data_IF_738991252127
#
_entry.id   IF_738991252127
#
_cell.length_a   1.000
_cell.length_b   1.000
_cell.length_c   1.000
_cell.angle_alpha   90.00
_cell.angle_beta   90.00
_cell.angle_gamma   90.00
#
_symmetry.space_group_name_H-M   'P 1'
#
loop_
_entity.id
_entity.type
_entity.pdbx_description
1 polymer ?
#
# COMPACT_ATOMS: atom_id res chain seq x y z
N UNK A 1 -5.98 17.01 13.96
CA UNK A 1 -5.87 15.73 14.53
C UNK A 1 -4.98 14.86 13.74
N UNK A 2 -4.28 14.21 14.44
CA UNK A 2 -3.21 13.18 13.62
C UNK A 2 -4.53 12.13 12.24
N UNK A 3 -3.93 11.77 11.60
CA UNK A 3 -4.78 10.53 10.58
C UNK A 3 -4.37 9.65 11.14
N UNK A 4 -5.60 8.80 11.71
CA UNK A 4 -4.97 7.24 11.78
C UNK A 4 -5.96 6.44 10.59
N UNK A 5 -4.87 5.73 10.60
CA UNK A 5 -4.42 4.65 9.34
C UNK A 5 -4.95 3.34 9.52
N UNK A 6 -5.68 2.70 9.12
CA UNK A 6 -5.59 0.73 9.38
C UNK A 6 -4.67 0.98 7.91
N UNK A 7 -3.97 -0.48 7.88
CA UNK A 7 -2.85 -0.41 7.19
C UNK A 7 -3.25 -2.21 7.04
N UNK A 8 -3.96 -2.86 6.13
CA UNK A 8 -4.43 -4.38 5.61
C UNK A 8 -3.67 -4.81 5.23
N UNK A 9 -2.75 -5.99 5.31
CA UNK A 9 -2.03 -6.88 3.98
C UNK A 9 -0.70 -7.75 4.48
N UNK A 10 0.51 -7.79 3.81
CA UNK A 10 0.93 -8.82 3.81
C UNK A 10 2.43 -8.28 4.66
N UNK A 11 3.20 -9.12 6.13
CA UNK A 11 4.10 -9.20 5.99
C UNK A 11 4.88 -10.52 5.22
N UNK A 12 6.23 -9.71 4.94
CA UNK A 12 7.06 -10.39 3.79
C UNK A 12 8.35 -10.14 4.22
N UNK A 13 9.47 -11.38 3.94
CA UNK A 13 10.63 -11.21 3.85
C UNK A 13 11.17 -10.85 2.57
N UNK A 14 11.63 -10.09 1.51
CA UNK A 14 11.98 -10.29 0.08
C UNK A 14 13.50 -10.92 0.38
N UNK A 15 14.04 -12.18 -0.03
CA UNK A 15 15.03 -12.54 -0.37
C UNK A 15 16.25 -12.28 -0.95
N UNK A 16 16.98 -11.17 -1.19
CA UNK A 16 18.14 -10.52 -2.29
C UNK A 16 18.95 -11.36 -1.71
N UNK A 17 19.75 -12.00 -2.90
CA UNK A 17 21.15 -12.39 -3.06
C UNK A 17 21.60 -13.42 -1.91
N UNK A 18 20.05 -13.31 -0.95
CA UNK A 18 20.09 -14.64 -0.06
C UNK A 18 20.15 -13.84 1.45
N UNK A 19 20.06 -12.58 1.31
CA UNK A 19 20.10 -11.89 2.41
C UNK A 19 18.78 -11.41 2.59
N UNK A 20 17.80 -11.59 3.61
CA UNK A 20 16.28 -11.04 3.95
C UNK A 20 16.48 -9.94 4.49
N UNK A 21 15.26 -9.26 3.63
CA UNK A 21 14.85 -7.76 4.26
C UNK A 21 13.43 -7.73 4.14
N UNK A 22 12.95 -7.47 5.67
CA UNK A 22 11.51 -7.10 5.28
C UNK A 22 11.40 -5.90 5.36
N UNK A 23 9.76 -6.10 4.43
CA UNK A 23 8.98 -5.47 3.45
C UNK A 23 7.39 -6.22 3.90
N UNK A 24 6.30 -5.81 2.57
CA UNK A 24 4.89 -6.27 2.58
C UNK A 24 4.56 -4.26 2.19
N UNK A 25 3.82 -4.68 1.43
CA UNK A 25 3.39 -3.25 0.77
C UNK A 25 2.21 -2.56 2.11
N UNK A 26 1.43 -3.38 2.72
CA UNK A 26 0.74 -2.93 4.18
C UNK A 26 1.90 -2.19 5.17
N UNK A 27 3.12 -2.61 5.07
CA UNK A 27 3.75 -2.45 6.24
C UNK A 27 5.20 -1.45 5.74
N UNK A 28 5.39 -1.43 4.57
CA UNK A 28 5.63 -0.18 4.20
C UNK A 28 5.17 1.03 3.98
N UNK A 29 4.01 1.04 3.49
CA UNK A 29 2.86 2.06 3.61
C UNK A 29 2.87 2.58 5.04
N UNK A 30 2.28 1.48 6.12
CA UNK A 30 2.36 1.98 7.73
C UNK A 30 4.06 2.47 8.21
N UNK A 31 4.56 2.32 7.54
CA UNK A 31 6.12 3.24 8.26
C UNK A 31 6.05 4.52 7.53
N UNK A 32 5.83 4.43 6.35
CA UNK A 32 5.64 6.11 5.51
C UNK A 32 4.70 7.03 6.29
N UNK A 33 3.44 6.25 6.65
CA UNK A 33 2.36 6.97 7.34
C UNK A 33 3.42 7.74 8.25
N UNK A 34 3.87 6.88 9.23
CA UNK A 34 4.15 7.33 10.74
C UNK A 34 4.83 8.67 10.83
N UNK A 35 6.02 8.10 9.47
CA UNK A 35 7.06 9.27 9.49
C UNK A 35 6.53 10.84 8.71
N UNK A 36 5.46 10.81 8.58
CA UNK A 36 4.90 11.58 7.97
C UNK A 36 3.65 12.34 8.74
N UNK A 37 3.44 11.77 10.30
CA UNK A 37 3.42 12.32 11.46
C UNK A 37 1.90 11.75 11.20
N UNK A 38 1.35 10.61 10.86
CA UNK A 38 0.03 10.43 11.37
C UNK A 38 0.25 8.75 11.53
N UNK A 39 -1.05 8.10 12.31
CA UNK A 39 -1.03 7.25 13.19
C UNK A 39 -1.45 5.94 12.17
N UNK A 40 -0.79 4.94 12.18
CA UNK A 40 -0.91 3.83 11.31
C UNK A 40 -0.83 2.71 12.38
N UNK A 41 -1.60 2.11 11.94
CA UNK A 41 -2.33 0.78 12.58
C UNK A 41 -2.03 -0.79 11.76
N UNK A 42 -1.38 -1.67 11.76
CA UNK A 42 -1.30 -2.92 10.61
C UNK A 42 -1.59 -3.41 11.57
N UNK A 43 -2.58 -4.51 9.99
CA UNK A 43 -3.79 -5.32 10.89
C UNK A 43 -2.87 -6.79 9.86
N UNK A 44 -1.84 -7.50 10.11
CA UNK A 44 -1.65 -8.66 8.96
C UNK A 44 -1.31 -10.35 10.17
N UNK A 45 -0.27 -11.26 9.78
CA UNK A 45 0.10 -12.24 9.95
C UNK A 45 1.23 -12.66 9.70
N UNK A 46 1.69 -13.35 10.99
CA UNK A 46 3.53 -13.95 10.79
C UNK A 46 3.01 -15.87 10.89
N UNK A 47 4.40 -16.44 10.39
CA UNK A 47 4.17 -17.59 11.50
C UNK A 47 4.66 -17.22 12.65
N UNK A 48 4.70 -18.85 13.45
CA UNK A 48 5.21 -18.66 14.79
C UNK A 48 6.48 -19.68 14.34
N UNK A 49 7.88 -19.04 13.37
CA UNK A 49 8.59 -19.04 13.07
C UNK A 49 10.02 -17.67 13.20
N UNK A 50 11.47 -18.13 13.01
CA UNK A 50 12.54 -16.73 13.25
C UNK A 50 11.81 -15.49 12.69
N UNK A 51 11.31 -15.58 11.49
CA UNK A 51 11.44 -14.45 10.46
C UNK A 51 10.08 -13.80 11.24
N UNK A 52 9.21 -14.62 11.41
CA UNK A 52 7.72 -13.95 12.31
C UNK A 52 8.24 -13.41 13.81
N UNK A 53 8.88 -13.88 14.49
CA UNK A 53 9.81 -13.48 15.73
C UNK A 53 10.55 -11.51 15.04
N UNK A 54 11.56 -12.04 14.10
CA UNK A 54 11.79 -10.87 13.31
C UNK A 54 11.34 -9.73 13.53
N UNK A 55 10.51 -10.02 12.20
CA UNK A 55 9.48 -9.07 11.79
C UNK A 55 8.69 -8.60 12.70
N UNK A 56 8.32 -8.78 13.98
CA UNK A 56 7.73 -8.52 15.12
C UNK A 56 8.59 -7.38 16.05
N UNK A 57 9.50 -8.09 16.02
CA UNK A 57 10.80 -7.21 16.89
C UNK A 57 10.88 -5.78 16.10
N UNK A 58 11.39 -5.75 14.85
CA UNK A 58 11.44 -4.69 13.63
C UNK A 58 10.41 -4.00 13.87
N UNK A 59 9.12 -4.50 13.98
CA UNK A 59 7.94 -3.45 13.99
C UNK A 59 7.88 -2.78 15.11
N UNK A 60 7.89 -3.42 16.11
CA UNK A 60 7.88 -2.84 17.65
C UNK A 60 8.94 -1.20 17.57
N UNK A 61 10.36 -1.95 17.19
CA UNK A 61 11.41 -0.85 17.10
C UNK A 61 10.76 0.34 16.21
N UNK A 62 10.37 0.36 15.17
CA UNK A 62 9.19 1.08 14.20
C UNK A 62 8.17 2.01 15.29
N UNK A 63 7.75 1.31 16.42
CA UNK A 63 6.96 2.38 16.87
C UNK A 63 5.47 2.10 16.34
N UNK A 64 5.37 0.78 15.28
CA UNK A 64 4.14 0.71 14.45
C UNK A 64 3.41 -0.18 14.83
N UNK A 65 2.22 0.30 15.62
CA UNK A 65 0.87 -0.20 16.63
C UNK A 65 0.51 -1.56 15.19
N UNK A 66 0.30 -2.24 16.36
CA UNK A 66 -0.38 -3.48 15.13
C UNK A 66 -0.95 -4.48 16.24
N UNK A 67 -2.37 -5.07 15.17
CA UNK A 67 -3.17 -6.82 15.53
C UNK A 67 -2.00 -7.61 14.36
N UNK A 68 -1.28 -7.90 14.98
CA UNK A 68 -0.56 -9.08 13.93
C UNK A 68 -0.36 -10.39 14.84
N UNK A 69 -1.60 -11.09 14.02
CA UNK A 69 -1.86 -12.84 14.61
C UNK A 69 -0.32 -13.53 14.40
N UNK A 70 -0.27 -14.92 14.77
CA UNK A 70 0.15 -15.99 14.20
C UNK A 70 -0.36 -16.97 13.76
N UNK A 71 -0.28 -17.10 12.66
CA UNK A 71 -1.04 -18.36 11.60
C UNK A 71 -0.42 -19.45 11.72
N UNK A 72 -0.88 -21.03 11.24
CA UNK A 72 -0.36 -21.94 11.30
C UNK A 72 0.55 -22.33 9.96
N UNK A 73 0.60 -20.96 9.21
CA UNK A 73 1.62 -21.17 7.85
C UNK A 73 2.66 -20.26 8.54
N UNK A 74 3.97 -20.69 7.46
CA UNK A 74 5.53 -19.84 7.83
C UNK A 74 5.24 -18.45 7.10
N UNK A 75 6.05 -17.44 8.24
CA UNK A 75 5.90 -16.13 7.38
C UNK A 75 6.08 -15.74 6.13
N UNK A 76 5.46 -15.15 5.62
CA UNK A 76 5.98 -14.56 3.82
C UNK A 76 7.55 -14.34 3.55
N UNK A 77 8.00 -15.16 2.70
CA UNK A 77 9.12 -14.77 1.55
C UNK A 77 8.69 -14.65 0.00
N UNK A 78 9.36 -13.79 -0.16
CA UNK A 78 9.75 -13.64 -1.93
C UNK A 78 11.17 -14.15 -2.26
N UNK A 79 11.82 -14.32 -2.61
CA UNK A 79 12.50 -14.76 -3.90
C UNK A 79 12.64 -13.57 -5.01
N UNK A 80 13.67 -12.38 -4.53
CA UNK A 80 14.11 -11.69 -5.91
C UNK A 80 15.03 -11.93 -6.68
N UNK A 81 14.49 -11.99 -8.22
CA UNK A 81 15.69 -12.68 -9.20
C UNK A 81 16.25 -10.96 -9.63
N UNK A 82 17.13 -11.23 -10.39
CA UNK A 82 18.12 -10.39 -11.05
C UNK A 82 17.52 -9.46 -11.76
N UNK A 83 16.31 -10.03 -12.27
CA UNK A 83 15.15 -8.93 -13.00
C UNK A 83 13.86 -8.73 -12.54
N UNK A 84 14.08 -8.11 -11.15
CA UNK A 84 12.92 -7.85 -10.00
C UNK A 84 12.14 -8.67 -10.26
N UNK A 85 11.62 -9.35 -10.22
CA UNK A 85 10.28 -10.57 -9.98
C UNK A 85 10.64 -11.12 -9.11
N UNK A 86 9.50 -11.04 -8.35
CA UNK A 86 8.99 -11.63 -7.33
C UNK A 86 8.78 -13.30 -7.09
N UNK A 87 9.36 -14.19 -6.59
CA UNK A 87 8.78 -15.43 -6.02
C UNK A 87 8.01 -15.63 -5.30
N UNK A 88 6.91 -15.45 -5.07
CA UNK A 88 6.23 -15.13 -3.73
C UNK A 88 5.80 -16.63 -3.10
N UNK A 89 6.63 -17.17 -1.67
CA UNK A 89 5.95 -18.17 -0.91
C UNK A 89 4.80 -18.54 -0.58
N UNK A 90 3.99 -19.10 -1.31
CA UNK A 90 2.89 -19.88 -0.93
C UNK A 90 2.25 -20.83 -0.45
N UNK A 91 1.47 -21.49 0.38
CA UNK A 91 0.74 -20.45 1.27
C UNK A 91 1.56 -20.05 2.61
N UNK A 92 1.08 -18.87 2.75
CA UNK A 92 2.14 -17.88 3.81
C UNK A 92 1.20 -17.50 5.01
N UNK A 93 1.42 -17.02 6.37
CA UNK A 93 1.03 -16.53 7.34
C UNK A 93 0.12 -15.56 7.09
N UNK A 94 -0.09 -14.42 5.58
CA UNK A 94 -1.00 -13.78 5.35
C UNK A 94 -2.10 -13.88 5.25
N UNK A 95 -2.15 -15.50 4.45
CA UNK A 95 -2.97 -16.06 3.96
C UNK A 95 -4.34 -16.21 5.14
N UNK A 96 -4.41 -15.70 6.27
CA UNK A 96 -5.11 -15.84 7.54
C UNK A 96 -4.60 -14.60 8.63
N UNK A 97 -5.26 -13.44 7.88
CA UNK A 97 -5.38 -12.18 8.77
C UNK A 97 -6.52 -12.10 9.58
N UNK A 98 -6.44 -12.59 10.74
CA UNK A 98 -7.41 -12.34 11.72
C UNK A 98 -7.53 -10.84 11.76
N UNK A 99 -8.86 -10.47 12.20
CA UNK A 99 -8.80 -8.84 12.23
C UNK A 99 -9.81 -8.67 13.83
N UNK A 100 -9.03 -7.30 14.24
CA UNK A 100 -9.76 -7.74 15.75
C UNK A 100 -11.18 -6.99 15.74
N UNK A 101 -12.01 -6.85 16.97
CA UNK A 101 -12.91 -6.08 16.96
C UNK A 101 -12.69 -4.23 16.94
N UNK A 102 -13.08 -3.29 15.95
CA UNK A 102 -12.67 -2.33 15.99
C UNK A 102 -14.01 -1.18 16.42
N UNK A 103 -13.85 -0.11 16.80
CA UNK A 103 -15.21 0.84 17.03
C UNK A 103 -15.27 1.47 15.47
N UNK A 104 -16.47 1.90 15.11
CA UNK A 104 -16.83 2.96 14.19
C UNK A 104 -15.95 4.28 14.49
N UNK A 105 -15.88 4.94 13.38
CA UNK A 105 -15.23 6.58 13.61
C UNK A 105 -13.35 5.64 14.11
N UNK A 106 -13.08 5.10 14.66
CA UNK A 106 -11.55 5.15 15.33
C UNK A 106 -10.34 5.08 14.47
N UNK A 107 -10.83 5.14 12.87
CA UNK A 107 -9.74 5.64 11.85
C UNK A 107 -10.29 6.18 10.78
N UNK A 108 -9.50 6.92 10.16
CA UNK A 108 -10.21 7.43 8.88
C UNK A 108 -10.09 7.34 7.93
N UNK A 109 -8.57 6.07 7.43
CA UNK A 109 -9.06 5.41 6.45
C UNK A 109 -8.38 3.66 6.74
N UNK A 110 -8.39 2.85 5.62
CA UNK A 110 -8.14 1.81 5.27
C UNK A 110 -7.56 1.41 4.55
N UNK A 111 -5.97 1.08 4.10
CA UNK A 111 -5.39 1.13 3.27
C UNK A 111 -5.16 -0.53 3.14
N UNK A 112 -5.19 -0.80 1.76
CA UNK A 112 -4.90 -2.50 1.43
C UNK A 112 -4.15 -2.99 0.14
N UNK A 113 -3.79 -3.81 -0.24
CA UNK A 113 -3.33 -4.62 -1.62
C UNK A 113 -4.65 -5.32 -1.65
N UNK A 114 -4.20 -6.24 -3.39
CA UNK A 114 -5.10 -7.54 -3.70
C UNK A 114 -4.11 -8.18 -3.43
N UNK A 115 -2.76 -8.47 -2.84
CA UNK A 115 -2.33 -9.54 -2.75
C UNK A 115 -2.88 -10.50 -1.37
N UNK A 116 -3.21 -10.26 0.06
CA UNK A 116 -3.86 -10.84 0.84
C UNK A 116 -5.28 -11.30 0.69
N UNK A 117 -5.75 -10.46 -0.46
CA UNK A 117 -7.05 -10.72 -1.01
C UNK A 117 -7.29 -11.76 -1.76
N UNK A 118 -5.95 -12.70 -2.18
CA UNK A 118 -6.16 -14.19 -2.63
C UNK A 118 -6.61 -14.89 -2.12
N UNK A 119 -6.75 -15.41 -1.03
CA UNK A 119 -7.23 -15.73 0.55
C UNK A 119 -8.58 -15.81 0.41
N UNK A 120 -9.38 -16.63 0.38
CA UNK A 120 -11.05 -16.22 0.60
C UNK A 120 -11.18 -15.93 2.30
N UNK A 121 -10.44 -16.33 3.02
CA UNK A 121 -10.78 -16.24 4.57
C UNK A 121 -10.47 -14.71 4.95
N UNK A 122 -9.79 -13.93 4.07
CA UNK A 122 -9.16 -12.49 4.40
C UNK A 122 -10.23 -11.56 3.76
N UNK A 123 -11.01 -12.08 2.53
CA UNK A 123 -12.16 -11.30 1.60
C UNK A 123 -12.99 -11.04 2.65
N UNK A 124 -13.62 -12.65 3.63
CA UNK A 124 -14.76 -12.58 3.98
C UNK A 124 -14.40 -11.50 5.12
N UNK A 125 -13.41 -11.60 5.83
CA UNK A 125 -12.69 -10.60 7.12
C UNK A 125 -13.01 -9.61 6.78
N UNK A 126 -12.13 -9.36 5.63
CA UNK A 126 -12.18 -7.75 5.13
C UNK A 126 -13.34 -7.47 4.67
N UNK A 127 -14.49 -7.69 3.85
CA UNK A 127 -15.93 -7.58 3.73
C UNK A 127 -16.87 -6.89 5.24
N UNK A 128 -16.74 -8.33 5.72
CA UNK A 128 -17.39 -7.73 7.13
C UNK A 128 -16.80 -6.32 7.93
N UNK A 129 -15.68 -6.62 7.98
CA UNK A 129 -14.87 -5.09 9.06
C UNK A 129 -15.25 -3.92 7.77
N UNK A 130 -15.48 -4.15 6.92
CA UNK A 130 -16.11 -2.74 5.87
C UNK A 130 -17.60 -2.42 5.66
N UNK A 131 -18.09 -3.44 6.40
CA UNK A 131 -19.71 -3.46 6.82
C UNK A 131 -19.86 -2.65 8.28
N UNK A 132 -18.70 -2.72 8.98
CA UNK A 132 -19.13 -2.52 10.29
C UNK A 132 -18.14 -1.09 10.45
N UNK A 133 -17.38 -0.86 9.32
CA UNK A 133 -16.65 0.49 9.81
C UNK A 133 -17.37 1.99 9.03
N UNK A 134 -17.42 2.93 8.82
CA UNK A 134 -17.36 4.21 8.32
C UNK A 134 -15.95 4.69 7.97
N UNK A 135 -14.66 4.10 6.68
CA UNK A 135 -14.03 4.63 6.52
C UNK A 135 -13.44 4.50 5.17
N UNK A 136 -12.83 5.52 4.93
CA UNK A 136 -12.06 5.72 2.94
C UNK A 136 -11.25 4.88 2.91
N UNK A 137 -11.54 3.62 2.15
CA UNK A 137 -10.76 2.23 1.46
C UNK A 137 -9.77 3.35 0.65
N UNK A 138 -8.37 3.05 0.49
CA UNK A 138 -7.54 3.46 -0.23
C UNK A 138 -7.22 1.79 -0.78
N UNK A 139 -7.10 2.16 -2.17
CA UNK A 139 -6.31 0.41 -2.84
C UNK A 139 -5.17 0.73 -3.29
N UNK A 140 -4.07 0.19 -3.20
CA UNK A 140 -3.38 0.14 -4.07
C UNK A 140 -3.25 -0.91 -4.46
N UNK A 141 -3.27 -1.50 -6.32
CA UNK A 141 -3.81 -2.28 -6.60
C UNK A 141 -2.70 -3.54 -6.67
N UNK A 142 -1.41 -2.91 -6.89
CA UNK A 142 -0.25 -3.67 -6.28
C UNK A 142 -0.08 -5.20 -7.01
N UNK A 143 -0.53 -5.38 -8.47
CA UNK A 143 -0.73 -7.12 -8.52
C UNK A 143 -0.01 -7.60 -8.74
N UNK A 144 0.28 -8.70 -8.03
CA UNK A 144 1.06 -9.71 -8.40
C UNK A 144 0.56 -11.08 -9.05
N UNK A 145 1.39 -11.25 -9.97
CA UNK A 145 1.04 -12.29 -10.70
C UNK A 145 2.11 -14.04 -10.09
N UNK A 146 1.07 -14.99 -9.92
CA UNK A 146 -0.14 -14.77 -10.48
C UNK A 146 -1.27 -15.01 -9.27
N UNK A 147 -0.92 -14.19 -8.37
CA UNK A 147 -1.94 -14.22 -7.17
C UNK A 147 -3.36 -13.42 -7.20
N UNK A 148 -3.70 -13.20 -8.35
CA UNK A 148 -5.19 -12.56 -8.79
C UNK A 148 -5.73 -12.55 -9.60
N UNK A 149 -7.06 -12.76 -9.45
CA UNK A 149 -8.27 -12.91 -10.61
C UNK A 149 -8.62 -11.63 -11.08
N UNK A 150 -9.58 -11.85 -12.48
CA UNK A 150 -10.80 -10.70 -12.23
C UNK A 150 -12.00 -10.13 -11.13
N UNK A 151 -12.03 -11.48 -10.31
CA UNK A 151 -12.53 -10.70 -9.30
C UNK A 151 -12.97 -10.59 -8.40
N UNK A 152 -11.00 -10.92 -8.30
CA UNK A 152 -10.20 -10.35 -6.78
C UNK A 152 -9.93 -8.94 -6.96
N UNK A 153 -9.77 -8.28 -8.40
CA UNK A 153 -9.47 -7.10 -9.23
C UNK A 153 -11.01 -6.19 -8.78
N UNK A 154 -11.76 -6.79 -9.41
CA UNK A 154 -13.69 -6.00 -9.04
C UNK A 154 -14.47 -6.26 -8.01
N UNK A 155 -13.82 -7.17 -7.36
CA UNK A 155 -14.12 -6.74 -5.91
C UNK A 155 -13.66 -5.70 -5.19
N UNK A 156 -12.28 -5.78 -5.48
CA UNK A 156 -11.17 -4.66 -4.65
C UNK A 156 -11.67 -3.07 -4.62
N UNK A 157 -12.12 -2.80 -6.44
CA UNK A 157 -12.27 -1.61 -6.93
C UNK A 157 -13.72 -1.22 -6.39
N UNK A 158 -14.92 -2.43 -6.19
CA UNK A 158 -15.95 -2.18 -5.43
C UNK A 158 -15.71 -1.30 -4.04
N UNK A 159 -15.00 -2.21 -3.43
CA UNK A 159 -14.61 -1.61 -2.17
C UNK A 159 -13.55 -0.33 -1.55
N UNK A 160 -13.13 0.27 -3.37
CA UNK A 160 -12.71 1.28 -3.04
C UNK A 160 -13.09 2.87 -2.92
N UNK A 161 -12.62 3.58 -2.62
CA UNK A 161 -12.91 5.45 -2.39
C UNK A 161 -11.77 5.97 -3.28
N UNK A 162 -10.50 5.59 -3.12
CA UNK A 162 -9.46 6.10 -3.96
C UNK A 162 -8.33 4.38 -4.22
N UNK A 163 -7.80 4.84 -5.74
CA UNK A 163 -7.18 3.68 -5.74
C UNK A 163 -5.87 4.05 -6.62
N UNK A 164 -4.58 3.74 -6.40
CA UNK A 164 -3.53 3.74 -6.95
C UNK A 164 -2.77 2.29 -7.85
N UNK A 165 -2.29 2.63 -9.01
CA UNK A 165 -2.01 1.80 -9.98
C UNK A 165 -0.93 2.68 -10.54
N UNK A 166 -0.13 1.66 -11.30
CA UNK A 166 1.08 1.92 -11.71
C UNK A 166 0.46 1.72 -13.57
N UNK A 167 1.37 2.17 -14.23
CA UNK A 167 1.09 2.21 -15.97
C UNK A 167 0.85 0.74 -16.61
N UNK A 168 1.72 -0.16 -16.11
CA UNK A 168 0.93 -1.69 -16.05
C UNK A 168 -0.35 -2.41 -15.84
N UNK A 169 -0.47 -2.03 -14.56
CA UNK A 169 -1.52 -2.40 -13.95
C UNK A 169 -2.88 -1.25 -14.55
N UNK A 170 -2.89 -0.30 -14.75
CA UNK A 170 -4.10 0.55 -15.51
C UNK A 170 -4.03 0.03 -17.18
N UNK A 171 -3.15 -0.45 -17.94
CA UNK A 171 -3.14 -0.97 -18.91
C UNK A 171 -3.72 -2.70 -18.67
N UNK A 172 -3.67 -3.13 -17.59
CA UNK A 172 -4.71 -4.63 -17.02
C UNK A 172 -5.64 -4.07 -17.12
N UNK A 173 -6.11 -3.07 -16.18
CA UNK A 173 -7.46 -2.59 -15.76
C UNK A 173 -8.43 -2.45 -16.98
N UNK A 174 -7.75 -1.68 -18.28
CA UNK A 174 -8.05 -1.49 -18.83
C UNK A 174 -8.80 -2.92 -20.34
N UNK A 175 -8.01 -3.14 -19.92
CA UNK A 175 -8.20 -4.97 -20.76
C UNK A 175 -9.37 -5.49 -19.96
N UNK A 176 -9.36 -5.79 -18.90
CA UNK A 176 -10.79 -5.86 -17.49
C UNK A 176 -11.80 -5.32 -18.00
N UNK A 177 -11.83 -4.42 -17.86
CA UNK A 177 -13.26 -3.42 -17.62
C UNK A 177 -13.29 -3.16 -19.29
N UNK A 178 -12.47 -2.68 -19.89
CA UNK A 178 -13.08 -2.14 -21.25
C UNK A 178 -13.09 -0.78 -21.49
N UNK A 179 -12.87 0.12 -20.19
CA UNK A 179 -13.15 1.57 -19.84
C UNK A 179 -11.28 2.17 -19.97
N UNK A 180 -11.11 2.84 -20.93
CA UNK A 180 -10.39 3.64 -21.24
C UNK A 180 -9.81 4.56 -20.72
N UNK A 181 -11.08 5.35 -20.43
CA UNK A 181 -10.74 6.58 -20.03
C UNK A 181 -10.94 6.74 -18.10
N UNK A 182 -9.75 7.25 -17.39
CA UNK A 182 -9.35 7.33 -16.34
C UNK A 182 -10.94 8.30 -15.41
N UNK A 183 -11.38 8.90 -16.10
CA UNK A 183 -12.64 9.71 -15.54
C UNK A 183 -14.11 8.79 -15.49
N UNK A 184 -14.27 7.95 -16.79
CA UNK A 184 -15.37 6.48 -16.95
C UNK A 184 -15.22 5.63 -16.20
N UNK A 185 -13.88 5.62 -15.84
CA UNK A 185 -13.28 4.19 -14.72
C UNK A 185 -13.44 4.82 -13.37
N UNK A 186 -13.35 6.07 -13.08
CA UNK A 186 -14.04 6.62 -11.43
C UNK A 186 -14.93 6.71 -11.22
N UNK A 187 -15.94 6.92 -12.62
CA UNK A 187 -17.54 7.03 -12.62
C UNK A 187 -17.88 5.53 -12.39
N UNK A 188 -17.49 4.54 -12.95
CA UNK A 188 -17.87 3.34 -12.87
C UNK A 188 -17.96 2.62 -11.90
N UNK A 189 -16.31 2.86 -11.04
CA UNK A 189 -16.44 2.31 -9.42
C UNK A 189 -16.73 3.19 -8.28
N UNK A 190 -17.48 4.24 -8.59
CA UNK A 190 -17.78 5.18 -7.77
C UNK A 190 -16.38 6.30 -7.05
N UNK A 191 -15.53 6.09 -7.79
CA UNK A 191 -14.04 6.10 -6.97
C UNK A 191 -14.04 8.25 -6.95
N UNK A 192 -13.60 8.86 -5.43
CA UNK A 192 -12.94 9.78 -5.51
C UNK A 192 -11.62 10.62 -5.99
N UNK A 193 -10.83 9.52 -6.13
CA UNK A 193 -9.69 9.52 -6.70
C UNK A 193 -9.09 8.67 -7.18
N UNK A 194 -7.98 9.07 -8.29
CA UNK A 194 -7.36 7.74 -8.55
C UNK A 194 -6.14 8.42 -9.32
N UNK A 195 -4.90 7.32 -8.70
CA UNK A 195 -3.46 7.96 -9.08
C UNK A 195 -2.89 7.02 -10.08
N UNK A 196 -1.83 7.38 -11.24
CA UNK A 196 -1.65 6.39 -12.16
C UNK A 196 -0.17 6.74 -12.03
N UNK A 197 0.94 5.71 -11.57
CA UNK A 197 1.83 6.27 -11.43
C UNK A 197 3.03 5.89 -12.21
N UNK A 198 4.30 6.32 -12.91
CA UNK A 198 4.75 5.86 -14.16
C UNK A 198 6.26 6.15 -13.44
N UNK A 199 6.58 5.67 -12.56
CA UNK A 199 8.15 5.65 -11.87
C UNK A 199 9.03 6.86 -11.82
N UNK A 200 9.69 7.05 -12.68
CA UNK A 200 10.54 8.62 -12.37
C UNK A 200 10.11 9.45 -13.67
N UNK A 201 9.25 9.33 -14.35
CA UNK A 201 8.12 10.12 -15.20
C UNK A 201 7.02 10.96 -14.52
N UNK A 202 6.92 10.51 -13.00
CA UNK A 202 5.64 10.65 -12.00
C UNK A 202 4.20 10.12 -12.05
N UNK A 203 3.41 10.80 -11.73
CA UNK A 203 2.17 10.40 -11.80
C UNK A 203 1.10 11.25 -12.36
N UNK A 204 -0.23 11.12 -12.85
CA UNK A 204 -1.60 11.57 -12.85
C UNK A 204 -1.89 11.55 -11.97
N UNK A 205 -3.09 12.29 -10.78
CA UNK A 205 -4.30 12.38 -10.07
C UNK A 205 -5.27 12.92 -10.75
N UNK A 206 -6.06 12.49 -10.31
CA UNK A 206 -7.74 12.65 -11.17
C UNK A 206 -8.86 12.77 -9.76
N UNK A 207 -9.42 13.79 -9.88
CA UNK A 207 -10.27 14.15 -9.09
C UNK A 207 -10.83 15.22 -9.23
N UNK A 208 -12.50 15.04 -8.63
CA UNK A 208 -13.34 16.16 -9.25
C UNK A 208 -13.43 16.62 -10.72
N UNK A 209 -13.23 15.72 -11.47
CA UNK A 209 -13.25 15.98 -12.86
C UNK A 209 -11.73 16.64 -13.41
N UNK A 210 -10.81 17.03 -12.70
CA UNK A 210 -9.59 17.36 -13.10
C UNK A 210 -8.54 16.38 -12.82
N UNK A 211 -7.63 16.76 -13.82
CA UNK A 211 -6.47 15.95 -13.36
C UNK A 211 -5.02 17.26 -13.27
N UNK A 212 -4.17 16.59 -12.49
CA UNK A 212 -3.10 16.70 -12.12
C UNK A 212 -2.12 16.06 -12.52
N UNK A 213 -1.22 16.49 -13.18
CA UNK A 213 0.61 15.47 -13.35
C UNK A 213 1.91 16.16 -12.49
N UNK A 214 2.34 15.23 -11.68
CA UNK A 214 3.51 15.78 -11.37
C UNK A 214 4.92 15.10 -11.68
N UNK A 215 6.37 15.41 -11.99
CA UNK A 215 7.45 15.00 -12.08
C UNK A 215 8.26 15.34 -11.35
N UNK A 216 8.55 14.09 -10.15
CA UNK A 216 9.37 14.12 -9.23
C UNK A 216 11.05 14.80 -9.53
N UNK A 217 11.84 15.42 -8.78
CA UNK A 217 13.42 15.62 -9.23
C UNK A 217 14.03 14.54 -9.43
N UNK A 218 14.61 14.25 -10.47
CA UNK A 218 15.65 12.94 -10.89
C UNK A 218 16.19 12.47 -9.89
N UNK A 219 16.57 11.36 -9.37
CA UNK A 219 17.12 10.82 -8.41
C UNK A 219 18.03 9.78 -9.33
N UNK A 220 19.34 9.21 -8.80
CA UNK A 220 19.76 8.18 -8.73
C UNK A 220 19.00 6.83 -8.61
N UNK A 221 18.12 6.23 -8.96
CA UNK A 221 17.24 4.66 -8.52
C UNK A 221 18.19 3.87 -8.04
N UNK A 222 18.42 3.42 -7.23
CA UNK A 222 19.21 1.95 -6.38
C UNK A 222 18.20 1.07 -5.97
N UNK A 223 17.16 1.05 -5.87
CA UNK A 223 16.19 -0.13 -4.92
C UNK A 223 14.89 0.88 -5.02
N UNK A 224 13.56 -0.10 -6.33
CA UNK A 224 12.64 0.44 -6.10
C UNK A 224 11.36 -0.12 -5.42
N UNK A 225 11.96 -1.14 -4.28
CA UNK A 225 10.93 -1.99 -3.53
C UNK A 225 10.63 -0.73 -2.34
N UNK A 226 9.53 -0.86 -2.48
CA UNK A 226 8.56 0.25 -1.85
C UNK A 226 7.99 1.65 -1.87
N UNK A 227 9.00 1.81 -3.05
CA UNK A 227 8.72 3.64 -3.77
C UNK A 227 6.86 3.77 -3.83
N UNK A 228 6.97 2.42 -4.59
CA UNK A 228 4.91 2.59 -4.43
C UNK A 228 4.12 2.65 -3.08
N UNK A 229 4.26 2.19 -2.65
CA UNK A 229 3.75 2.12 -1.20
C UNK A 229 4.23 3.54 -0.53
N UNK A 230 5.17 4.40 -0.31
CA UNK A 230 5.49 5.19 0.23
C UNK A 230 4.66 6.35 -0.56
N UNK A 231 4.60 6.13 -2.53
CA UNK A 231 3.26 7.01 -2.94
C UNK A 231 2.32 7.04 -2.52
N UNK A 232 1.88 6.03 -1.94
CA UNK A 232 0.28 5.73 -1.30
C UNK A 232 0.35 6.25 -0.10
N UNK A 233 1.14 5.73 0.71
CA UNK A 233 1.52 6.72 1.76
C UNK A 233 1.64 8.08 1.93
N UNK A 234 2.29 8.71 0.89
CA UNK A 234 2.14 10.65 0.38
C UNK A 234 0.72 11.05 0.47
N UNK A 235 0.46 10.24 -0.98
CA UNK A 235 -0.70 10.76 -1.02
C UNK A 235 -2.12 10.59 -0.17
N UNK A 236 -2.39 9.02 0.81
CA UNK A 236 -3.24 9.31 1.66
C UNK A 236 -3.37 10.63 2.68
N UNK A 237 -1.58 10.60 3.30
CA UNK A 237 -1.64 11.40 4.17
C UNK A 237 -1.93 13.04 3.77
N UNK A 238 -1.72 13.50 2.49
CA UNK A 238 -2.10 14.44 1.87
C UNK A 238 -3.27 15.00 1.31
N UNK A 239 -4.16 13.85 1.34
CA UNK A 239 -5.43 13.65 1.15
C UNK A 239 -6.37 14.22 2.32
N UNK A 240 -5.64 13.12 3.48
CA UNK A 240 -6.17 13.22 5.06
C UNK A 240 -5.75 14.16 5.86
N UNK A 241 -5.02 15.62 5.60
CA UNK A 241 -4.57 16.35 5.74
C UNK A 241 -5.59 17.22 4.95
N UNK A 242 -6.05 17.52 4.05
CA UNK A 242 -6.92 18.47 3.24
C UNK A 242 -5.62 19.45 2.86
N UNK A 243 -4.49 19.16 2.32
CA UNK A 243 -3.70 20.32 1.55
C UNK A 243 -4.23 20.22 0.18
N UNK A 244 -3.81 20.96 -0.49
CA UNK A 244 -4.01 21.59 -2.16
C UNK A 244 -4.17 20.29 -2.47
N UNK A 245 -4.62 20.15 -3.73
CA UNK A 245 -4.40 18.77 -4.82
C UNK A 245 -2.97 18.54 -5.28
N UNK A 246 -2.01 19.51 -5.82
CA UNK A 246 -1.07 19.61 -6.61
C UNK A 246 0.29 19.37 -5.08
N UNK A 247 -0.42 19.33 -4.37
CA UNK A 247 1.09 19.19 -3.33
C UNK A 247 0.79 17.62 -2.36
N UNK A 248 -0.78 17.30 -2.82
CA UNK A 248 -0.98 15.66 -2.70
C UNK A 248 -0.05 15.18 -3.64
N UNK A 249 -0.31 15.33 -4.36
CA UNK A 249 0.89 14.64 -5.64
C UNK A 249 2.12 14.84 -5.57
N UNK A 250 2.56 16.20 -5.12
CA UNK A 250 3.98 16.39 -4.95
C UNK A 250 4.42 15.51 -3.70
N UNK A 251 3.80 14.89 -2.75
CA UNK A 251 4.28 14.71 -1.43
C UNK A 251 4.32 12.94 -1.92
N UNK A 252 3.35 12.42 -2.74
CA UNK A 252 3.38 10.95 -2.96
C UNK A 252 4.32 10.48 -3.84
N UNK A 253 4.79 11.76 -5.00
CA UNK A 253 5.38 11.50 -5.93
C UNK A 253 7.29 11.64 -5.03
N UNK A 254 7.12 12.67 -4.17
CA UNK A 254 8.42 12.91 -3.45
C UNK A 254 8.93 11.78 -2.69
N UNK A 255 7.72 11.30 -1.55
CA UNK A 255 8.43 9.97 -0.76
C UNK A 255 8.52 8.68 -1.69
N UNK A 256 7.96 8.47 -2.61
CA UNK A 256 8.11 7.30 -3.75
C UNK A 256 9.82 7.68 -4.06
N UNK A 257 10.37 9.07 -4.62
CA UNK A 257 11.46 8.71 -5.15
C UNK A 257 12.40 8.52 -3.98
N UNK A 258 12.32 9.03 -2.91
CA UNK A 258 13.08 9.34 -1.31
C UNK A 258 13.32 7.67 -1.40
N UNK A 259 12.11 6.89 -1.11
CA UNK A 259 12.68 5.55 -0.68
C UNK A 259 13.29 5.07 -2.17
N UNK A 260 12.46 5.44 -3.54
CA UNK A 260 13.47 4.55 -4.65
C UNK A 260 15.35 4.36 -4.63
N UNK A 261 15.50 6.04 -3.70
CA UNK A 261 17.13 6.21 -4.06
C UNK A 261 17.87 5.50 -2.66
N UNK A 262 17.56 4.57 -2.43
CA UNK A 262 17.75 3.96 -1.01
C UNK A 262 17.90 2.52 -1.00
N UNK A 263 18.27 1.74 -0.99
CA UNK A 263 18.52 0.21 -0.50
C UNK A 263 17.13 -0.26 0.65
N UNK A 264 16.46 -0.92 -0.09
CA UNK A 264 15.24 -1.28 1.05
C UNK A 264 14.34 -0.40 1.03
N UNK A 265 13.18 -1.14 1.97
CA UNK A 265 11.81 -0.13 1.74
C UNK A 265 11.77 1.00 2.98
N UNK A 266 12.41 0.43 4.30
CA UNK A 266 12.31 1.06 5.68
C UNK A 266 13.53 2.21 6.05
N UNK A 267 13.56 3.26 4.81
CA UNK A 267 14.20 4.20 5.64
C UNK A 267 13.47 5.43 5.96
N UNK A 268 14.66 5.88 6.61
CA UNK A 268 14.05 7.29 6.96
C UNK A 268 13.82 8.46 6.23
N UNK A 269 12.73 8.65 6.40
CA UNK A 269 12.46 10.00 4.98
C UNK A 269 13.28 11.36 4.93
N UNK A 270 13.91 11.76 4.11
CA UNK A 270 13.85 12.85 4.43
C UNK A 270 13.39 14.17 4.82
N UNK A 271 14.17 15.15 6.31
CA UNK A 271 13.10 16.46 6.13
C UNK A 271 12.66 16.99 5.39
N UNK A 272 13.08 17.29 4.10
CA UNK A 272 12.34 18.00 2.94
C UNK A 272 11.00 17.55 2.62
N UNK A 273 10.58 15.85 2.89
CA UNK A 273 9.73 15.37 2.73
C UNK A 273 8.77 15.71 3.68
N UNK A 274 9.44 15.00 4.66
CA UNK A 274 8.42 15.31 6.03
C UNK A 274 7.72 16.57 6.54
N UNK A 275 8.50 17.82 5.94
CA UNK A 275 8.16 18.90 6.36
C UNK A 275 6.96 19.10 5.49
N UNK A 276 6.49 18.66 4.04
CA UNK A 276 5.66 18.84 3.54
C UNK A 276 4.11 18.98 4.04
N UNK A 277 4.16 18.41 5.15
CA UNK A 277 2.61 18.23 6.05
C UNK A 277 2.75 18.98 7.23
N UNK A 278 3.74 19.99 7.81
CA UNK A 278 4.17 20.54 8.60
C UNK A 278 4.05 22.24 8.24
N UNK A 279 2.63 22.57 8.09
CA UNK A 279 2.49 24.09 7.62
C UNK A 279 1.69 24.65 9.01
#
# INVERSE_FOLDING_TARGET
MKPRILSYGEIIFDLVGGKPFLGGAALNFAWVVNQLGGEATLISAVGNDDFGLEALSIIENYGINGHINFSGHPTGTAIVDSDGKFDIAHPAAWNQIEIPDLEDGAYDLLYMGTLAQMSSFNRERLANLLQSLTVVVFLDLNLRPPFYSKEIIFDSLRMANIVKVNVEEWQEIKKLTVIEDPFGFMDYFNLSHLAITRGYEGASFFFDGQELQYRPRKITEIDPTGAGDAFSAGLAMGILSNIPAIDILKLGCDAGAAVAGIRGAHMKLPYSVRAQLIL
#
